data_IF_446010305485
#
_entry.id   IF_446010305485
#
_cell.length_a   1.000
_cell.length_b   1.000
_cell.length_c   1.000
_cell.angle_alpha   90.00
_cell.angle_beta   90.00
_cell.angle_gamma   90.00
#
_symmetry.space_group_name_H-M   'P 1'
#
loop_
_entity.id
_entity.type
_entity.pdbx_description
1 polymer ?
#
# COMPACT_ATOMS: atom_id res chain seq x y z
N UNK A 1 -34.94 -4.07 25.94
CA UNK A 1 -34.31 -2.72 25.66
C UNK A 1 -34.39 -2.91 23.97
N UNK A 2 -34.74 -2.09 23.22
CA UNK A 2 -34.26 -2.31 22.47
C UNK A 2 -33.01 -2.70 21.59
N UNK A 3 -32.94 -3.80 20.65
CA UNK A 3 -31.23 -4.27 19.88
C UNK A 3 -31.60 -3.25 18.55
N UNK A 4 -30.24 -2.52 18.36
CA UNK A 4 -30.16 -2.05 17.34
C UNK A 4 -29.19 -2.52 16.25
N UNK A 5 -29.55 -2.88 14.94
CA UNK A 5 -28.18 -3.51 13.90
C UNK A 5 -27.28 -2.21 13.44
N UNK A 6 -25.80 -2.64 13.39
CA UNK A 6 -25.29 -1.96 12.89
C UNK A 6 -23.75 -2.28 11.97
N UNK A 7 -23.26 -1.76 11.91
CA UNK A 7 -21.85 -2.17 11.42
C UNK A 7 -20.50 -1.56 11.88
N UNK A 8 -19.68 -2.00 12.17
CA UNK A 8 -18.36 -1.58 12.56
C UNK A 8 -18.02 -0.72 11.84
N UNK A 9 -17.70 0.98 12.15
CA UNK A 9 -17.39 1.91 11.06
C UNK A 9 -15.80 2.20 11.49
N UNK A 10 -15.25 2.44 12.48
CA UNK A 10 -13.52 2.17 12.56
C UNK A 10 -13.57 1.04 14.24
N UNK A 11 -12.14 1.27 14.37
CA UNK A 11 -11.72 0.44 15.53
C UNK A 11 -10.83 0.86 15.79
N UNK A 12 -10.28 1.68 17.06
CA UNK A 12 -8.89 2.15 17.70
C UNK A 12 -8.50 0.71 18.68
N UNK A 13 -7.53 1.00 19.39
CA UNK A 13 -6.72 0.79 20.37
C UNK A 13 -7.80 0.61 21.43
N UNK A 14 -8.35 1.43 22.24
CA UNK A 14 -9.37 1.51 23.62
C UNK A 14 -10.74 1.81 22.49
N UNK A 15 -11.08 1.96 21.82
CA UNK A 15 -12.63 2.13 21.55
C UNK A 15 -13.01 2.05 19.66
N UNK A 16 -14.10 2.04 19.71
CA UNK A 16 -14.43 1.89 18.42
C UNK A 16 -16.03 2.65 18.20
N UNK A 17 -16.54 2.62 16.98
CA UNK A 17 -17.26 3.26 15.86
C UNK A 17 -18.42 2.21 15.52
N UNK A 18 -19.73 2.55 15.96
CA UNK A 18 -20.46 1.32 15.40
C UNK A 18 -21.62 2.62 14.42
N UNK A 19 -21.59 2.44 12.92
CA UNK A 19 -22.48 3.11 12.16
C UNK A 19 -24.02 2.42 12.63
N UNK A 20 -24.97 2.98 12.70
CA UNK A 20 -26.81 2.58 12.46
C UNK A 20 -27.10 3.29 12.16
N UNK A 21 -28.14 3.32 10.83
CA UNK A 21 -28.94 4.54 10.39
C UNK A 21 -30.20 4.60 11.56
N UNK A 22 -30.89 4.18 12.20
CA UNK A 22 -31.95 4.06 13.33
C UNK A 22 -30.96 5.31 13.87
N UNK A 23 -29.99 4.44 15.20
CA UNK A 23 -29.77 5.99 15.73
C UNK A 23 -28.61 7.00 15.04
N UNK A 24 -28.32 7.24 13.94
CA UNK A 24 -28.27 8.10 13.47
C UNK A 24 -29.36 8.87 12.87
N UNK A 25 -30.39 8.37 13.01
CA UNK A 25 -31.51 9.14 12.85
C UNK A 25 -32.52 9.89 13.91
N UNK A 26 -31.78 8.94 14.87
CA UNK A 26 -32.87 9.54 16.44
C UNK A 26 -31.59 10.35 17.35
N UNK A 27 -30.36 10.12 17.19
CA UNK A 27 -29.07 10.57 17.98
C UNK A 27 -28.61 11.84 17.11
N UNK A 28 -28.48 12.02 15.90
CA UNK A 28 -27.69 12.55 14.98
C UNK A 28 -26.09 12.22 14.76
N UNK A 29 -25.82 11.00 15.05
CA UNK A 29 -24.63 10.59 15.18
C UNK A 29 -24.03 9.16 15.63
N UNK A 30 -23.02 8.81 15.19
CA UNK A 30 -22.36 6.97 15.08
C UNK A 30 -22.49 6.65 16.60
N UNK A 31 -22.72 5.48 17.42
CA UNK A 31 -22.37 5.10 18.42
C UNK A 31 -21.30 4.41 19.01
N UNK A 32 -20.89 5.23 20.21
CA UNK A 32 -19.28 4.73 20.57
C UNK A 32 -19.41 3.19 21.72
N UNK A 33 -18.09 2.77 21.30
CA UNK A 33 -18.12 0.94 21.75
C UNK A 33 -17.03 1.68 22.65
N UNK A 34 -16.50 0.55 23.70
CA UNK A 34 -15.34 0.87 24.28
C UNK A 34 -15.00 -0.42 24.62
N UNK A 35 -13.86 -0.75 24.31
CA UNK A 35 -12.68 -2.08 24.09
C UNK A 35 -13.43 -3.24 25.13
N UNK A 36 -13.93 -2.85 26.35
CA UNK A 36 -14.29 -3.79 27.54
C UNK A 36 -15.76 -4.83 26.95
N UNK A 37 -16.34 -3.42 26.53
CA UNK A 37 -17.90 -4.17 25.91
C UNK A 37 -17.74 -5.34 24.83
N UNK A 38 -16.70 -4.56 23.82
CA UNK A 38 -16.04 -5.91 22.53
C UNK A 38 -16.24 -7.65 22.96
N UNK A 39 -16.66 -8.67 22.31
CA UNK A 39 -16.44 -9.76 21.95
C UNK A 39 -14.72 -9.75 21.64
N UNK A 40 -14.28 -10.77 22.77
CA UNK A 40 -12.61 -10.90 21.72
C UNK A 40 -12.26 -12.16 20.95
N UNK A 41 -11.85 -11.05 19.88
CA UNK A 41 -11.99 -12.17 18.71
C UNK A 41 -11.44 -10.92 17.33
N UNK A 42 -11.14 -9.67 17.65
CA UNK A 42 -10.65 -8.65 16.67
C UNK A 42 -11.82 -8.34 15.99
N UNK A 43 -12.29 -6.95 15.69
CA UNK A 43 -13.23 -6.46 15.01
C UNK A 43 -12.15 -6.04 13.69
N UNK A 44 -13.46 -6.32 12.37
CA UNK A 44 -13.06 -6.02 10.97
C UNK A 44 -14.00 -4.36 11.00
N UNK A 45 -13.41 -3.60 10.14
CA UNK A 45 -14.34 -2.44 9.59
C UNK A 45 -15.31 -3.22 9.06
N UNK A 46 -16.79 -2.74 8.72
CA UNK A 46 -17.56 -3.07 8.16
C UNK A 46 -18.68 -4.32 8.79
N UNK A 47 -17.75 -4.86 9.58
CA UNK A 47 -18.75 -5.91 10.46
C UNK A 47 -19.77 -5.66 10.39
N UNK A 48 -20.57 -6.76 10.36
CA UNK A 48 -22.46 -6.61 11.27
C UNK A 48 -22.28 -6.88 12.64
N UNK A 49 -22.96 -6.06 13.55
CA UNK A 49 -23.13 -6.42 14.78
C UNK A 49 -24.55 -5.95 15.65
N UNK A 50 -25.27 -6.57 16.36
CA UNK A 50 -26.12 -6.28 17.36
C UNK A 50 -25.65 -5.89 18.66
N UNK A 51 -26.51 -4.73 18.92
CA UNK A 51 -26.35 -3.81 20.49
C UNK A 51 -27.70 -3.31 20.92
N UNK A 52 -27.20 -3.20 22.27
CA UNK A 52 -28.25 -1.84 23.04
C UNK A 52 -27.62 -0.61 23.12
N UNK A 53 -28.40 0.53 22.58
CA UNK A 53 -28.15 1.56 23.08
C UNK A 53 -28.63 2.42 24.44
N UNK A 54 -27.13 3.03 24.86
CA UNK A 54 -27.52 3.30 26.58
C UNK A 54 -26.89 4.92 26.51
N UNK A 55 -27.50 5.90 26.67
CA UNK A 55 -26.74 7.40 26.84
C UNK A 55 -26.08 7.46 27.78
N UNK A 56 -25.01 8.12 27.87
CA UNK A 56 -24.19 8.27 28.81
C UNK A 56 -24.31 9.48 29.64
N UNK A 57 -23.17 10.20 30.91
CA UNK A 57 -24.30 11.55 31.18
C UNK A 57 -23.84 13.00 30.63
N UNK A 58 -23.10 12.61 29.24
CA UNK A 58 -23.16 13.45 28.23
C UNK A 58 -24.08 13.44 27.23
N UNK A 59 -25.24 12.92 27.46
CA UNK A 59 -26.58 12.46 26.22
C UNK A 59 -25.57 11.82 25.17
N UNK A 60 -24.38 11.12 24.73
CA UNK A 60 -24.13 10.53 23.95
C UNK A 60 -24.54 9.25 24.08
N UNK A 61 -25.07 8.47 22.37
CA UNK A 61 -25.00 7.02 22.55
C UNK A 61 -24.26 5.83 22.71
N UNK A 62 -24.19 5.17 23.58
CA UNK A 62 -22.81 4.43 23.88
C UNK A 62 -23.09 2.89 24.04
N UNK A 63 -22.86 1.98 22.79
CA UNK A 63 -23.46 0.81 23.06
C UNK A 63 -23.11 -0.41 24.02
N UNK A 64 -23.91 -0.92 24.40
CA UNK A 64 -23.99 -2.23 25.47
C UNK A 64 -24.11 -3.70 24.97
N UNK A 65 -23.55 -4.66 25.45
CA UNK A 65 -24.36 -5.97 25.34
C UNK A 65 -23.95 -6.06 23.53
N UNK A 66 -22.57 -5.64 23.01
CA UNK A 66 -22.95 -5.90 21.28
C UNK A 66 -22.49 -7.26 21.50
N UNK A 67 -23.13 -8.06 20.44
CA UNK A 67 -22.97 -9.04 19.65
C UNK A 67 -22.65 -9.06 18.58
N UNK A 68 -21.44 -10.18 17.95
CA UNK A 68 -21.31 -10.28 16.32
C UNK A 68 -22.21 -11.11 15.82
N UNK A 69 -23.36 -10.44 14.78
CA UNK A 69 -23.87 -11.16 13.58
C UNK A 69 -23.01 -11.65 13.24
N UNK A 70 -23.34 -13.33 12.83
CA UNK A 70 -22.81 -14.14 11.78
C UNK A 70 -23.11 -13.29 10.33
N UNK A 71 -22.44 -12.96 9.73
CA UNK A 71 -22.73 -12.31 8.22
C UNK A 71 -23.96 -12.74 7.81
N UNK A 72 -24.83 -12.89 8.00
CA UNK A 72 -26.68 -13.40 7.50
C UNK A 72 -26.14 -13.02 5.88
N UNK A 73 -25.21 -14.00 5.05
CA UNK A 73 -25.33 -13.77 3.48
C UNK A 73 -26.26 -13.49 3.05
N UNK A 74 -26.32 -12.44 2.45
CA UNK A 74 -28.09 -11.90 2.20
C UNK A 74 -28.33 -13.37 1.19
N UNK A 75 -29.12 -13.82 1.49
CA UNK A 75 -29.62 -15.24 0.50
C UNK A 75 -30.27 -14.62 -1.04
N UNK A 76 -30.07 -13.82 -1.11
CA UNK A 76 -30.45 -13.08 -2.89
C UNK A 76 -29.15 -12.75 -3.90
N UNK A 77 -28.34 -12.62 -3.20
CA UNK A 77 -27.25 -12.99 -4.13
C UNK A 77 -26.00 -14.10 -3.76
N UNK A 78 -27.04 -15.07 -3.30
CA UNK A 78 -26.38 -16.01 -3.37
C UNK A 78 -26.58 -17.06 -4.72
N UNK A 79 -28.26 -16.50 -5.66
CA UNK A 79 -28.40 -17.19 -6.69
C UNK A 79 -27.52 -16.45 -7.77
N UNK A 80 -26.45 -15.74 -7.99
CA UNK A 80 -25.57 -15.69 -8.91
C UNK A 80 -23.76 -16.10 -8.71
N UNK A 81 -23.82 -16.51 -7.28
CA UNK A 81 -22.81 -17.66 -6.90
C UNK A 81 -22.77 -18.54 -6.99
N UNK A 82 -23.74 -19.43 -7.55
CA UNK A 82 -23.88 -20.91 -8.08
C UNK A 82 -23.99 -21.41 -9.67
N UNK A 83 -22.69 -20.32 -9.96
CA UNK A 83 -22.35 -20.81 -11.54
C UNK A 83 -20.75 -20.80 -11.60
N UNK A 84 -20.28 -20.52 -10.17
CA UNK A 84 -18.79 -20.88 -9.95
C UNK A 84 -18.66 -21.95 -9.21
N UNK A 85 -19.46 -22.82 -8.77
CA UNK A 85 -19.31 -24.19 -8.06
C UNK A 85 -19.51 -25.28 -8.69
N UNK A 86 -19.57 -25.31 -9.56
CA UNK A 86 -19.37 -26.34 -10.82
C UNK A 86 -17.59 -26.71 -11.81
N UNK A 87 -16.57 -26.28 -11.18
CA UNK A 87 -15.78 -27.35 -11.04
C UNK A 87 -14.61 -27.36 -10.10
N UNK A 88 -14.86 -28.28 -9.13
CA UNK A 88 -14.42 -28.67 -8.00
C UNK A 88 -14.96 -30.33 -7.42
N UNK A 89 -14.90 -31.49 -7.95
CA UNK A 89 -14.95 -32.15 -7.46
C UNK A 89 -13.91 -33.16 -7.99
N UNK A 90 -12.77 -33.47 -7.61
CA UNK A 90 -11.75 -34.79 -7.16
C UNK A 90 -11.28 -34.35 -5.78
N UNK A 91 -11.31 -34.28 -4.69
CA UNK A 91 -10.99 -34.94 -3.76
C UNK A 91 -9.83 -35.97 -3.46
N UNK A 92 -9.06 -36.40 -3.56
CA UNK A 92 -8.31 -37.27 -3.21
C UNK A 92 -6.65 -36.86 -2.67
N UNK A 93 -6.53 -36.96 -1.33
CA UNK A 93 -5.29 -37.30 -0.64
C UNK A 93 -4.16 -36.19 -0.46
N UNK A 94 -4.13 -35.41 0.57
CA UNK A 94 -2.86 -34.70 1.02
C UNK A 94 -1.69 -35.41 0.57
N UNK A 95 -0.78 -34.09 0.02
CA UNK A 95 0.62 -34.52 -0.92
C UNK A 95 1.10 -34.34 0.58
N UNK A 96 1.32 -34.81 1.24
CA UNK A 96 2.94 -34.75 1.81
C UNK A 96 3.63 -34.08 1.32
N UNK A 97 4.32 -32.89 1.33
CA UNK A 97 6.14 -32.69 1.19
C UNK A 97 6.53 -32.78 -0.09
N UNK A 98 6.69 -31.91 -0.86
CA UNK A 98 7.73 -32.07 -1.90
C UNK A 98 8.10 -33.14 -2.62
N UNK A 99 7.18 -33.34 -3.78
CA UNK A 99 7.57 -34.04 -4.50
C UNK A 99 8.32 -33.02 -5.55
N UNK A 100 9.07 -32.28 -5.51
CA UNK A 100 10.09 -31.54 -6.61
C UNK A 100 10.45 -32.87 -7.87
N UNK A 101 10.16 -33.20 -8.56
CA UNK A 101 10.80 -33.39 -9.55
C UNK A 101 12.28 -33.44 -9.46
N UNK A 102 12.69 -34.30 -9.52
CA UNK A 102 14.42 -35.08 -9.39
C UNK A 102 14.51 -34.49 -10.94
N UNK A 103 15.28 -33.82 -10.90
CA UNK A 103 15.66 -32.93 -11.90
C UNK A 103 16.59 -34.34 -12.78
N UNK A 104 16.52 -34.24 -14.35
CA UNK A 104 17.07 -35.38 -15.52
C UNK A 104 18.39 -35.40 -14.77
N UNK A 105 18.97 -36.82 -15.31
CA UNK A 105 20.19 -36.95 -14.89
C UNK A 105 21.53 -36.10 -15.72
N UNK A 106 22.56 -35.66 -15.38
CA UNK A 106 23.28 -34.55 -15.39
C UNK A 106 23.12 -33.29 -15.07
N UNK A 107 21.93 -32.66 -14.92
CA UNK A 107 21.20 -31.45 -14.61
C UNK A 107 21.07 -31.32 -12.41
N UNK A 108 21.90 -29.93 -12.02
CA UNK A 108 22.03 -29.63 -10.93
C UNK A 108 21.18 -28.33 -10.65
N UNK A 109 20.47 -28.07 -9.73
CA UNK A 109 19.27 -27.25 -9.59
C UNK A 109 20.06 -26.67 -8.69
N UNK A 110 19.88 -24.91 -8.66
CA UNK A 110 20.83 -24.09 -7.78
C UNK A 110 19.47 -23.06 -7.63
N UNK A 111 18.66 -22.70 -6.27
CA UNK A 111 18.35 -22.18 -5.69
C UNK A 111 19.03 -20.87 -4.95
N UNK A 112 18.58 -19.39 -5.98
CA UNK A 112 18.87 -17.87 -5.57
C UNK A 112 18.12 -17.66 -4.55
N UNK A 113 18.52 -17.25 -3.32
CA UNK A 113 17.77 -16.62 -2.41
C UNK A 113 17.52 -15.18 -2.30
N UNK A 114 18.23 -14.28 -3.37
CA UNK A 114 18.12 -12.80 -3.42
C UNK A 114 16.41 -13.01 -4.64
N UNK A 115 16.49 -14.07 -5.56
CA UNK A 115 15.22 -13.75 -6.81
C UNK A 115 14.39 -15.14 -6.32
N UNK A 116 14.69 -15.39 -5.51
CA UNK A 116 13.38 -16.66 -5.30
C UNK A 116 12.85 -18.16 -6.35
N UNK A 117 14.36 -17.73 -7.37
CA UNK A 117 14.11 -18.24 -8.40
C UNK A 117 14.93 -19.60 -8.64
N UNK A 118 14.34 -20.80 -8.91
CA UNK A 118 15.18 -22.01 -9.46
C UNK A 118 16.05 -22.10 -10.65
N UNK A 119 16.80 -22.44 -10.76
CA UNK A 119 18.20 -22.67 -11.93
C UNK A 119 18.11 -23.62 -11.99
N UNK A 120 18.56 -24.13 -13.03
CA UNK A 120 18.91 -25.85 -13.83
C UNK A 120 20.26 -25.33 -14.63
N UNK A 121 20.94 -25.92 -13.88
CA UNK A 121 22.39 -26.36 -14.84
C UNK A 121 22.78 -27.10 -15.02
N UNK A 122 23.17 -27.69 -16.68
CA UNK A 122 23.46 -28.63 -17.33
C UNK A 122 24.98 -28.94 -17.62
N UNK A 123 25.47 -30.17 -17.25
CA UNK A 123 26.55 -30.39 -17.26
C UNK A 123 27.28 -30.51 -18.26
N UNK A 124 26.56 -31.36 -19.17
CA UNK A 124 27.53 -31.99 -20.81
C UNK A 124 27.46 -30.45 -21.40
N UNK A 125 26.17 -29.57 -21.58
CA UNK A 125 26.47 -28.57 -22.38
C UNK A 125 27.20 -27.13 -21.96
N UNK A 126 27.31 -27.31 -20.46
CA UNK A 126 27.78 -25.78 -19.72
C UNK A 126 26.36 -24.75 -19.99
N UNK A 127 25.36 -25.26 -20.18
CA UNK A 127 23.80 -24.35 -20.48
C UNK A 127 23.01 -24.10 -18.73
N UNK A 128 22.48 -22.73 -19.04
CA UNK A 128 21.63 -22.50 -18.16
C UNK A 128 20.46 -22.89 -18.10
N UNK A 129 19.47 -23.16 -17.65
CA UNK A 129 17.95 -22.82 -18.05
C UNK A 129 17.15 -22.35 -16.33
N UNK A 130 16.25 -21.77 -16.72
CA UNK A 130 15.56 -21.07 -15.32
C UNK A 130 14.49 -22.24 -15.37
N UNK A 131 13.17 -22.27 -14.67
CA UNK A 131 12.14 -23.00 -14.16
C UNK A 131 11.40 -21.98 -14.29
N UNK A 132 10.79 -21.48 -15.12
CA UNK A 132 9.29 -20.78 -15.03
C UNK A 132 8.18 -21.33 -13.55
N UNK A 133 8.03 -20.62 -12.67
CA UNK A 133 7.35 -21.27 -11.70
C UNK A 133 5.62 -21.31 -12.49
N UNK A 134 4.85 -22.41 -12.12
CA UNK A 134 3.69 -23.15 -12.79
C UNK A 134 2.93 -22.06 -12.75
N UNK A 135 2.79 -21.04 -11.64
CA UNK A 135 1.92 -20.30 -11.41
C UNK A 135 1.76 -19.21 -12.18
N UNK A 136 3.28 -18.41 -12.47
CA UNK A 136 3.21 -17.63 -13.86
C UNK A 136 2.42 -18.06 -14.99
N UNK A 137 2.68 -19.11 -15.15
CA UNK A 137 2.48 -20.16 -16.53
C UNK A 137 0.72 -19.80 -16.55
N UNK A 138 0.06 -20.51 -15.64
CA UNK A 138 -0.96 -20.33 -15.61
C UNK A 138 -1.93 -18.90 -15.59
N UNK A 139 -1.31 -18.14 -15.26
CA UNK A 139 -2.04 -16.56 -14.74
C UNK A 139 -1.30 -16.17 -16.62
N UNK A 140 -0.61 -16.77 -17.16
CA UNK A 140 -0.47 -16.50 -18.61
C UNK A 140 -1.26 -16.79 -19.70
N UNK A 141 -1.95 -18.22 -19.57
CA UNK A 141 -3.06 -19.17 -20.07
C UNK A 141 -4.22 -18.49 -19.54
N UNK A 142 -4.32 -17.84 -18.52
CA UNK A 142 -6.00 -17.37 -18.34
C UNK A 142 -5.67 -15.71 -19.31
N UNK A 143 -4.60 -15.09 -18.78
CA UNK A 143 -4.20 -14.08 -20.03
C UNK A 143 -4.60 -13.92 -21.43
N UNK A 144 -4.28 -15.31 -22.00
CA UNK A 144 -4.29 -15.63 -23.07
C UNK A 144 -5.61 -15.88 -23.53
N UNK A 145 -6.50 -16.46 -22.55
CA UNK A 145 -7.47 -17.38 -22.97
C UNK A 145 -9.23 -15.63 -23.09
N UNK A 146 -8.42 -14.73 -21.93
CA UNK A 146 -9.36 -13.29 -22.17
C UNK A 146 -9.46 -12.72 -23.06
N UNK A 147 -9.00 -13.22 -24.38
CA UNK A 147 -8.85 -11.96 -25.58
C UNK A 147 -9.74 -12.37 -26.58
N UNK A 148 -10.09 -13.33 -26.46
CA UNK A 148 -11.37 -14.02 -27.36
C UNK A 148 -13.01 -13.27 -27.54
N UNK A 149 -13.12 -12.06 -28.07
CA UNK A 149 -14.20 -11.82 -28.48
C UNK A 149 -14.82 -12.54 -29.17
N UNK A 150 -16.20 -12.97 -28.92
CA UNK A 150 -16.45 -13.83 -30.02
C UNK A 150 -17.50 -12.59 -30.51
N UNK A 151 -17.39 -12.50 -31.97
CA UNK A 151 -18.63 -11.51 -32.83
C UNK A 151 -19.34 -12.51 -33.45
N UNK A 152 -20.27 -12.91 -32.40
CA UNK A 152 -21.84 -13.03 -32.74
C UNK A 152 -22.39 -12.30 -33.25
N UNK A 153 -23.12 -12.39 -34.86
CA UNK A 153 -24.76 -11.79 -35.58
C UNK A 153 -25.52 -12.45 -34.64
N UNK A 154 -26.36 -11.48 -33.96
CA UNK A 154 -27.40 -12.42 -33.25
C UNK A 154 -28.38 -11.40 -33.42
N UNK A 155 -29.43 -11.30 -35.00
CA UNK A 155 -30.40 -10.91 -35.24
C UNK A 155 -31.67 -11.70 -34.20
N UNK A 156 -32.29 -10.79 -33.27
CA UNK A 156 -33.40 -10.69 -32.83
C UNK A 156 -34.49 -9.59 -32.48
N UNK A 157 -35.90 -10.20 -33.82
CA UNK A 157 -36.51 -9.15 -33.82
C UNK A 157 -37.60 -8.75 -32.25
N UNK A 158 -38.02 -7.68 -32.24
CA UNK A 158 -38.79 -7.42 -31.31
C UNK A 158 -40.13 -7.12 -31.53
N UNK A 159 -41.02 -7.77 -31.24
CA UNK A 159 -42.74 -6.85 -31.43
C UNK A 159 -42.80 -5.79 -30.80
N UNK A 160 -43.07 -5.14 -31.66
CA UNK A 160 -43.86 -3.47 -31.31
C UNK A 160 -45.34 -3.58 -30.79
N UNK A 161 -45.76 -2.75 -29.52
CA UNK A 161 -46.51 -2.08 -28.95
C UNK A 161 -46.97 -0.99 -29.82
N UNK A 162 -47.81 -1.30 -30.57
CA UNK A 162 -49.21 -0.31 -31.43
C UNK A 162 -49.27 0.77 -30.06
N UNK A 163 -49.16 2.17 -30.18
CA UNK A 163 -50.27 3.04 -29.68
C UNK A 163 -49.79 4.38 -30.85
N UNK A 164 -51.08 4.94 -30.91
CA UNK A 164 -51.44 6.11 -32.13
C UNK A 164 -50.82 7.33 -31.45
N UNK A 165 -50.40 8.24 -32.82
CA UNK A 165 -51.40 9.92 -32.96
C UNK A 165 -50.20 10.41 -32.01
N UNK A 166 -50.22 11.57 -32.89
CA UNK A 166 -49.77 13.01 -32.87
C UNK A 166 -48.25 13.45 -33.82
N UNK A 167 -48.72 14.22 -35.11
CA UNK A 167 -47.72 14.69 -35.75
C UNK A 167 -47.26 16.37 -35.38
N UNK A 168 -46.26 16.85 -35.20
CA UNK A 168 -45.43 17.59 -36.20
C UNK A 168 -43.76 18.09 -36.14
N UNK A 169 -43.73 18.19 -37.82
CA UNK A 169 -42.50 19.01 -38.29
C UNK A 169 -41.34 19.67 -37.04
N UNK A 170 -40.02 19.42 -37.59
CA UNK A 170 -39.08 20.55 -38.12
C UNK A 170 -37.87 20.10 -38.17
N UNK A 171 -37.44 20.13 -39.46
CA UNK A 171 -35.86 20.20 -40.14
C UNK A 171 -34.97 20.64 -39.28
N UNK A 172 -33.73 19.98 -39.62
CA UNK A 172 -32.53 20.47 -39.35
C UNK A 172 -31.26 19.49 -40.40
N UNK A 173 -31.03 19.74 -41.38
CA UNK A 173 -29.66 19.63 -42.08
C UNK A 173 -28.89 19.48 -41.78
N UNK A 174 -27.90 18.28 -42.08
CA UNK A 174 -26.64 18.25 -41.85
C UNK A 174 -25.85 17.04 -43.10
N UNK A 175 -25.25 17.64 -43.86
CA UNK A 175 -24.34 16.51 -45.05
C UNK A 175 -23.03 16.24 -44.36
N UNK A 176 -23.41 15.14 -44.33
CA UNK A 176 -21.41 14.17 -44.34
C UNK A 176 -21.00 14.01 -45.92
N UNK A 177 -20.73 14.51 -46.22
CA UNK A 177 -19.57 14.16 -47.78
C UNK A 177 -18.50 13.15 -47.30
N UNK A 178 -18.57 11.68 -47.83
CA UNK A 178 -17.30 10.86 -48.04
C UNK A 178 -16.82 11.45 -48.90
N UNK A 179 -14.99 10.91 -48.45
CA UNK A 179 -14.13 10.94 -49.32
C UNK A 179 -13.37 9.64 -48.90
N UNK A 180 -13.26 9.08 -50.06
CA UNK A 180 -12.33 7.82 -49.99
C UNK A 180 -11.19 7.83 -50.72
N UNK A 181 -10.25 6.95 -50.24
CA UNK A 181 -9.12 5.98 -51.42
C UNK A 181 -7.38 6.80 -50.43
N UNK A 182 -6.48 5.81 -50.55
CA UNK A 182 -6.55 4.50 -50.71
C UNK A 182 -5.47 4.10 -50.49
N UNK A 183 -4.60 2.53 -50.45
CA UNK A 183 -3.73 1.99 -50.38
C UNK A 183 -2.84 2.25 -49.62
N UNK A 184 -2.25 1.43 -48.96
CA UNK A 184 -0.49 1.93 -48.51
C UNK A 184 -0.03 0.33 -47.71
N UNK A 185 0.13 -0.26 -47.89
CA UNK A 185 1.42 -1.54 -47.63
C UNK A 185 2.50 -0.93 -47.32
N UNK A 186 3.07 -1.45 -45.90
CA UNK A 186 4.37 -1.30 -45.17
C UNK A 186 4.89 -2.05 -44.97
N UNK A 187 5.96 -2.64 -45.34
CA UNK A 187 6.43 -3.75 -44.58
C UNK A 187 7.65 -3.48 -43.06
N UNK A 188 7.18 -3.68 -42.24
CA UNK A 188 8.43 -3.13 -40.96
C UNK A 188 9.40 -4.93 -41.01
N UNK A 189 10.50 -4.59 -40.50
CA UNK A 189 11.19 -5.85 -40.89
C UNK A 189 11.53 -6.40 -39.11
N UNK A 190 11.66 -7.56 -38.48
CA UNK A 190 11.54 -8.05 -37.36
C UNK A 190 12.88 -7.72 -36.82
N UNK A 191 12.65 -7.01 -35.40
CA UNK A 191 14.22 -6.11 -34.77
C UNK A 191 14.37 -7.14 -33.65
N UNK A 192 14.94 -8.48 -33.95
CA UNK A 192 15.43 -9.16 -32.79
C UNK A 192 16.50 -8.63 -31.95
N UNK A 193 16.00 -8.43 -30.99
CA UNK A 193 16.66 -7.68 -29.84
C UNK A 193 16.95 -9.08 -28.93
N UNK A 194 18.22 -9.52 -29.36
CA UNK A 194 18.55 -10.87 -27.98
C UNK A 194 19.50 -10.36 -27.03
N UNK A 195 18.39 -9.87 -25.96
CA UNK A 195 18.80 -9.49 -24.78
C UNK A 195 19.00 -10.62 -23.89
N UNK A 196 20.45 -10.72 -24.00
CA UNK A 196 21.58 -11.81 -23.11
C UNK A 196 21.42 -11.56 -21.76
N UNK A 197 20.60 -12.18 -20.82
CA UNK A 197 20.91 -11.77 -19.48
C UNK A 197 21.97 -11.96 -18.49
N UNK A 198 22.75 -11.39 -17.75
CA UNK A 198 23.99 -11.42 -17.51
C UNK A 198 23.73 -12.57 -16.63
N UNK A 199 24.90 -13.19 -16.66
CA UNK A 199 25.39 -14.43 -16.29
C UNK A 199 26.01 -14.40 -14.79
N UNK A 200 25.34 -15.52 -14.18
CA UNK A 200 25.81 -15.40 -12.81
C UNK A 200 27.22 -15.92 -12.66
N UNK A 201 28.10 -15.09 -11.50
CA UNK A 201 29.33 -15.83 -11.37
C UNK A 201 29.51 -17.52 -10.96
N UNK A 202 30.79 -17.99 -11.69
CA UNK A 202 30.54 -19.42 -11.30
C UNK A 202 30.96 -20.16 -10.04
N UNK A 203 30.24 -20.68 -9.25
CA UNK A 203 30.42 -20.87 -8.29
C UNK A 203 31.95 -21.93 -8.66
N UNK A 204 32.73 -20.65 -7.08
CA UNK A 204 33.78 -21.33 -6.50
C UNK A 204 34.31 -22.94 -6.19
N UNK A 205 34.82 -22.85 -6.97
CA UNK A 205 35.92 -24.76 -6.39
C UNK A 205 36.11 -24.49 -5.22
N UNK A 206 35.61 -25.36 -4.11
CA UNK A 206 36.38 -25.60 -2.52
C UNK A 206 37.38 -26.22 -2.76
N UNK A 207 38.66 -25.90 -2.34
CA UNK A 207 39.50 -25.95 -1.58
C UNK A 207 39.73 -26.15 -0.58
N UNK A 208 40.26 -27.16 -0.37
CA UNK A 208 40.26 -27.92 0.91
C UNK A 208 41.85 -27.52 1.50
N UNK A 209 41.77 -28.20 3.20
CA UNK A 209 42.08 -27.04 3.26
C UNK A 209 44.06 -27.46 3.75
N UNK A 210 45.27 -26.57 3.76
CA UNK A 210 46.29 -27.04 4.21
C UNK A 210 46.81 -26.33 5.35
N UNK A 211 46.67 -27.40 6.50
CA UNK A 211 47.11 -26.67 8.13
C UNK A 211 48.36 -26.55 7.84
N UNK A 212 48.76 -25.61 8.47
CA UNK A 212 49.99 -24.70 8.86
C UNK A 212 50.33 -24.17 10.24
N UNK A 213 50.71 -24.84 11.32
CA UNK A 213 50.66 -24.64 12.64
C UNK A 213 51.90 -23.33 12.83
N UNK A 214 51.75 -22.67 14.03
CA UNK A 214 52.58 -22.58 14.87
C UNK A 214 53.45 -21.19 14.47
N UNK A 215 53.64 -19.46 15.18
CA UNK A 215 53.91 -19.47 16.34
C UNK A 215 53.45 -18.01 17.07
N UNK A 216 53.76 -18.10 18.40
CA UNK A 216 53.38 -16.53 19.11
C UNK A 216 54.57 -15.57 18.66
N UNK A 217 54.16 -14.15 18.54
CA UNK A 217 54.97 -13.60 18.91
C UNK A 217 54.56 -12.16 19.89
N UNK A 218 54.88 -11.50 20.45
CA UNK A 218 54.36 -10.58 21.61
C UNK A 218 54.46 -9.07 21.12
N UNK A 219 53.95 -8.00 21.56
CA UNK A 219 53.73 -6.75 21.91
C UNK A 219 54.78 -5.52 21.00
N UNK A 220 53.93 -4.74 20.64
CA UNK A 220 53.53 -3.79 21.73
C UNK A 220 52.29 -2.94 21.70
N UNK A 221 51.89 -2.39 22.70
CA UNK A 221 51.31 -1.40 22.51
C UNK A 221 51.17 -0.26 21.68
N UNK A 222 50.50 0.67 20.74
CA UNK A 222 50.27 1.86 20.09
C UNK A 222 48.87 2.20 20.33
N UNK A 223 49.45 3.71 20.92
CA UNK A 223 48.21 4.20 21.36
C UNK A 223 47.06 4.61 19.84
N UNK A 224 45.67 5.27 19.74
CA UNK A 224 45.40 5.27 18.30
C UNK A 224 45.42 7.03 18.53
N UNK A 225 46.23 7.35 17.59
CA UNK A 225 46.83 9.06 17.01
C UNK A 225 45.13 9.09 16.46
N UNK A 226 44.28 10.02 16.81
CA UNK A 226 43.60 11.58 16.20
C UNK A 226 42.62 10.67 15.04
N UNK A 227 41.73 10.23 14.32
CA UNK A 227 41.66 10.48 13.22
C UNK A 227 40.74 11.75 12.68
N UNK A 228 41.38 12.81 12.25
CA UNK A 228 41.29 13.83 11.55
C UNK A 228 40.32 13.27 10.28
N UNK A 229 39.52 12.96 9.98
CA UNK A 229 38.81 12.50 8.22
C UNK A 229 37.41 12.23 8.48
N UNK A 230 36.34 13.21 9.53
CA UNK A 230 35.18 13.01 9.60
C UNK A 230 34.46 13.90 8.90
N UNK A 231 34.77 14.15 7.82
CA UNK A 231 33.71 15.20 7.12
C UNK A 231 33.02 15.25 5.95
N UNK A 232 33.09 13.97 5.68
CA UNK A 232 32.45 13.52 4.10
C UNK A 232 31.17 12.69 4.11
N UNK A 233 30.85 11.97 5.24
CA UNK A 233 29.56 11.60 5.57
C UNK A 233 28.33 12.63 5.91
N UNK A 234 28.41 14.09 6.92
CA UNK A 234 27.34 14.40 7.14
C UNK A 234 26.36 15.21 6.25
N UNK A 235 26.80 15.09 5.01
CA UNK A 235 25.89 15.81 3.69
C UNK A 235 24.87 14.64 3.47
N UNK A 236 24.52 13.51 3.86
CA UNK A 236 23.71 12.28 3.75
C UNK A 236 22.57 12.60 4.66
N UNK A 237 23.06 13.49 6.36
CA UNK A 237 22.42 13.53 7.26
C UNK A 237 21.69 14.79 7.19
N UNK A 238 21.34 15.32 6.47
CA UNK A 238 20.62 16.86 6.02
C UNK A 238 19.00 16.11 6.02
N UNK A 239 17.84 16.00 6.46
CA UNK A 239 16.45 15.66 6.51
C UNK A 239 15.98 16.07 6.27
N UNK A 240 14.67 15.50 5.37
CA UNK A 240 13.91 16.29 4.43
C UNK A 240 12.79 17.25 5.21
N UNK A 241 12.48 16.81 6.25
CA UNK A 241 11.67 17.16 7.23
C UNK A 241 12.13 18.45 7.80
N UNK A 242 13.66 18.77 8.15
CA UNK A 242 14.03 19.80 8.57
C UNK A 242 13.89 21.26 7.31
N UNK A 243 13.78 20.70 6.36
CA UNK A 243 13.74 22.06 4.86
C UNK A 243 11.62 22.59 5.08
N UNK A 244 12.64 24.40 5.35
CA UNK A 244 11.76 24.96 5.18
C UNK A 244 10.47 25.02 4.18
N UNK A 245 10.75 24.72 3.30
CA UNK A 245 9.53 24.38 2.00
C UNK A 245 8.56 23.35 2.45
N UNK A 246 9.27 21.99 3.11
CA UNK A 246 8.62 20.71 3.49
C UNK A 246 7.47 20.82 4.31
N UNK A 247 8.04 22.08 5.54
CA UNK A 247 7.18 22.32 6.89
C UNK A 247 6.11 23.21 6.36
N UNK A 248 6.59 24.17 5.11
CA UNK A 248 5.25 24.99 4.92
C UNK A 248 4.25 23.52 3.79
N UNK A 249 4.44 22.73 3.12
CA UNK A 249 3.44 22.22 2.10
C UNK A 249 3.12 21.40 3.17
N UNK A 250 3.66 20.87 4.34
CA UNK A 250 3.08 20.18 5.16
C UNK A 250 1.70 20.43 6.42
N UNK A 251 1.90 21.96 6.05
CA UNK A 251 0.93 22.91 6.70
C UNK A 251 -0.46 22.86 5.71
N UNK A 252 0.15 22.74 4.39
CA UNK A 252 -1.44 23.03 3.37
C UNK A 252 -2.04 21.59 2.92
N UNK A 253 -1.13 20.78 3.00
CA UNK A 253 -1.47 19.06 2.45
C UNK A 253 -0.90 18.11 3.81
N UNK A 254 -1.87 17.09 4.04
CA UNK A 254 -2.13 16.43 5.26
C UNK A 254 -0.82 15.09 4.76
N UNK A 255 -1.38 14.74 3.74
CA UNK A 255 -0.36 13.68 2.79
C UNK A 255 1.39 13.90 3.54
N UNK A 256 1.37 14.95 2.98
CA UNK A 256 3.10 15.63 3.33
C UNK A 256 3.09 15.53 5.08
N UNK A 257 2.13 16.16 5.71
CA UNK A 257 2.04 16.26 7.01
C UNK A 257 2.33 14.81 7.57
N UNK A 258 1.64 13.52 7.13
CA UNK A 258 1.87 12.47 7.45
C UNK A 258 3.12 11.55 7.32
N UNK A 259 3.59 11.87 5.78
CA UNK A 259 5.33 11.62 5.40
C UNK A 259 5.95 12.06 6.25
N UNK A 260 5.95 13.67 6.49
CA UNK A 260 6.96 14.06 7.58
C UNK A 260 7.00 12.84 9.06
N UNK A 261 5.60 12.67 9.68
CA UNK A 261 5.22 12.23 10.57
C UNK A 261 6.23 10.85 10.56
N UNK A 262 6.51 10.21 9.00
CA UNK A 262 6.52 8.62 9.24
C UNK A 262 7.83 8.76 9.55
N UNK A 263 8.74 9.52 8.78
CA UNK A 263 10.14 10.02 8.52
C UNK A 263 10.82 10.19 10.02
N UNK A 264 10.09 11.03 10.97
CA UNK A 264 10.76 11.35 12.80
C UNK A 264 10.80 10.00 12.72
N UNK A 265 9.43 8.96 12.82
CA UNK A 265 9.12 7.81 13.49
C UNK A 265 10.63 6.76 12.94
N UNK A 266 10.81 6.90 12.01
CA UNK A 266 11.84 6.03 11.06
C UNK A 266 13.44 6.71 11.24
N UNK A 267 13.39 7.80 12.19
CA UNK A 267 15.01 8.36 12.27
C UNK A 267 15.06 8.01 13.74
N UNK A 268 13.96 8.19 14.41
CA UNK A 268 13.93 7.51 16.08
C UNK A 268 14.25 6.21 15.89
N UNK A 269 13.73 5.31 15.02
CA UNK A 269 14.33 3.74 15.18
C UNK A 269 15.55 3.43 14.84
N UNK A 270 16.01 3.97 13.47
CA UNK A 270 17.37 4.48 12.92
C UNK A 270 18.62 4.10 14.19
N UNK A 271 18.61 5.58 14.68
CA UNK A 271 19.27 6.19 16.01
C UNK A 271 19.26 4.68 17.32
N UNK A 272 18.06 4.16 17.93
CA UNK A 272 18.12 3.54 18.45
C UNK A 272 19.21 2.26 17.59
N UNK A 273 18.72 1.85 16.41
CA UNK A 273 19.76 1.05 15.98
C UNK A 273 21.41 1.03 15.53
N UNK A 274 21.03 1.93 15.38
CA UNK A 274 22.80 2.84 15.50
C UNK A 274 23.94 2.81 16.67
N UNK A 275 22.55 3.08 17.80
CA UNK A 275 23.03 3.02 19.00
C UNK A 275 23.37 1.15 19.61
N UNK A 276 22.78 0.50 19.08
CA UNK A 276 22.86 -0.83 19.47
C UNK A 276 24.12 -1.37 18.80
N UNK A 277 24.34 -1.22 17.20
CA UNK A 277 25.55 -1.19 16.67
C UNK A 277 26.95 -0.63 17.51
N UNK A 278 26.95 0.72 17.60
CA UNK A 278 27.78 1.05 18.61
C UNK A 278 28.46 -0.13 19.96
N UNK A 279 26.98 0.12 20.44
CA UNK A 279 27.33 -1.08 21.73
C UNK A 279 27.69 -2.20 21.52
N UNK A 280 27.42 -2.99 20.06
CA UNK A 280 27.84 -4.38 19.61
C UNK A 280 29.33 -3.78 19.24
N UNK A 281 29.56 -3.22 18.68
CA UNK A 281 30.84 -2.39 18.09
C UNK A 281 31.79 -2.39 19.51
N UNK A 282 31.55 -2.38 20.36
CA UNK A 282 32.45 -2.44 21.94
C UNK A 282 32.67 -3.92 22.36
N UNK A 283 32.08 -4.73 21.96
CA UNK A 283 32.07 -5.81 22.26
C UNK A 283 31.01 -6.36 23.27
N UNK A 284 29.83 -5.61 23.44
CA UNK A 284 28.67 -5.92 24.16
C UNK A 284 27.86 -7.03 23.47
N UNK A 285 27.95 -7.48 24.05
CA UNK A 285 26.88 -8.65 23.44
C UNK A 285 24.97 -8.50 23.50
N UNK A 286 24.93 -8.15 22.14
CA UNK A 286 23.32 -8.05 22.43
C UNK A 286 22.25 -8.73 22.36
N UNK A 287 21.35 -8.79 22.98
CA UNK A 287 19.72 -10.08 23.29
C UNK A 287 18.98 -10.13 22.02
N UNK A 288 18.66 -11.18 21.37
CA UNK A 288 17.88 -12.06 20.67
C UNK A 288 17.60 -10.60 19.78
N UNK A 289 16.54 -9.93 20.78
CA UNK A 289 15.06 -8.78 20.71
C UNK A 289 16.46 -7.88 20.13
N UNK A 290 17.27 -7.36 20.42
CA UNK A 290 18.25 -6.39 19.80
C UNK A 290 18.89 -6.46 18.81
N UNK A 291 19.50 -7.70 18.11
CA UNK A 291 19.95 -8.52 17.48
C UNK A 291 18.63 -8.15 15.98
N UNK A 292 17.54 -9.15 16.51
CA UNK A 292 16.07 -8.75 15.37
C UNK A 292 15.67 -7.54 15.24
N UNK A 293 16.07 -6.47 15.58
CA UNK A 293 15.83 -4.55 15.71
C UNK A 293 16.91 -4.56 14.15
N UNK A 294 17.93 -4.61 15.33
CA UNK A 294 19.27 -4.17 14.09
C UNK A 294 19.16 -4.91 12.63
N UNK A 295 18.41 -6.41 12.29
CA UNK A 295 18.36 -7.06 10.99
C UNK A 295 17.63 -5.63 10.60
N UNK A 296 16.35 -5.15 11.40
CA UNK A 296 15.32 -4.13 10.31
C UNK A 296 16.57 -3.05 9.75
N UNK A 297 17.29 -2.75 10.10
CA UNK A 297 17.73 -1.39 9.33
C UNK A 297 17.97 -1.43 7.87
N UNK A 298 17.84 -1.91 6.87
CA UNK A 298 18.15 -2.13 5.76
C UNK A 298 16.57 -1.76 5.43
N UNK A 299 15.31 -2.24 5.57
CA UNK A 299 13.92 -2.06 5.40
C UNK A 299 13.50 -0.99 5.94
N UNK A 300 14.21 -0.09 7.26
CA UNK A 300 14.09 1.21 7.51
C UNK A 300 14.37 2.48 6.57
N UNK A 301 15.79 1.75 6.34
CA UNK A 301 16.52 2.66 5.06
C UNK A 301 15.73 3.23 3.69
N UNK A 302 15.45 1.99 3.57
CA UNK A 302 14.14 1.85 2.44
C UNK A 302 13.05 2.43 2.06
N UNK A 303 12.63 2.37 3.69
CA UNK A 303 11.23 2.93 4.08
C UNK A 303 11.54 4.78 3.85
N UNK A 304 12.42 5.12 4.42
CA UNK A 304 13.43 6.79 4.45
C UNK A 304 13.07 7.12 3.04
N UNK A 305 13.80 6.21 2.11
CA UNK A 305 14.02 6.41 0.85
C UNK A 305 12.44 7.01 -0.37
N UNK A 306 11.86 5.99 0.36
CA UNK A 306 10.74 6.18 -0.24
C UNK A 306 9.84 6.85 0.09
N UNK A 307 10.17 7.45 1.19
CA UNK A 307 9.16 8.56 1.66
C UNK A 307 10.02 9.99 1.41
N UNK A 308 11.04 10.17 1.14
CA UNK A 308 11.82 11.08 0.54
C UNK A 308 11.64 11.40 -1.04
N UNK A 309 11.58 10.33 -1.80
CA UNK A 309 11.17 10.66 -3.10
C UNK A 309 9.53 11.01 -3.00
N UNK A 310 8.74 10.72 -2.35
CA UNK A 310 7.95 11.29 -1.97
C UNK A 310 7.62 12.68 -1.83
N UNK A 311 8.36 13.01 -0.84
CA UNK A 311 8.04 14.39 -0.65
C UNK A 311 8.74 15.01 -1.42
N UNK A 312 9.81 15.07 -2.22
CA UNK A 312 10.19 15.33 -3.67
C UNK A 312 8.89 15.75 -4.54
N UNK A 313 8.44 14.63 -4.82
CA UNK A 313 7.60 14.21 -5.92
C UNK A 313 6.38 15.52 -5.11
N UNK A 314 5.93 15.69 -4.25
CA UNK A 314 4.75 16.54 -4.05
C UNK A 314 5.51 17.79 -3.72
N UNK A 315 6.83 18.09 -3.42
CA UNK A 315 7.05 19.52 -3.85
C UNK A 315 7.35 20.26 -5.37
N UNK A 316 7.55 18.97 -6.45
CA UNK A 316 7.47 19.16 -7.88
C UNK A 316 5.91 19.60 -8.05
N UNK A 317 5.02 19.00 -7.90
CA UNK A 317 3.59 18.91 -8.16
C UNK A 317 3.18 20.49 -7.23
N UNK A 318 3.63 20.63 -5.76
CA UNK A 318 3.36 22.26 -5.43
C UNK A 318 3.99 23.25 -6.31
N UNK A 319 5.35 23.17 -7.10
CA UNK A 319 5.91 23.95 -7.95
C UNK A 319 5.17 24.36 -9.09
N UNK A 320 4.98 22.88 -9.73
CA UNK A 320 4.44 22.60 -11.17
C UNK A 320 3.00 23.19 -11.39
N UNK A 321 2.01 23.59 -10.01
CA UNK A 321 0.65 24.30 -10.01
C UNK A 321 1.10 25.94 -9.98
N UNK A 322 1.20 26.94 -11.03
CA UNK A 322 1.12 28.61 -10.98
C UNK A 322 -0.16 28.65 -10.02
N UNK A 323 -1.20 27.95 -9.57
CA UNK A 323 -2.58 29.02 -9.62
C UNK A 323 -2.59 29.50 -7.96
N UNK A 324 -1.74 29.50 -7.12
CA UNK A 324 -1.83 29.68 -5.83
C UNK A 324 -1.45 31.54 -5.46
N UNK A 325 -0.90 32.24 -6.67
CA UNK A 325 -0.40 33.55 -6.73
C UNK A 325 -0.94 34.42 -7.37
N UNK A 326 -2.56 34.54 -7.87
CA UNK A 326 -3.30 35.75 -7.87
C UNK A 326 -3.62 36.07 -6.77
N UNK A 327 -2.98 36.54 -5.85
CA UNK A 327 -3.92 37.35 -4.98
C UNK A 327 -4.79 38.22 -5.87
N UNK A 328 -6.13 37.67 -6.10
CA UNK A 328 -6.83 38.48 -7.14
C UNK A 328 -7.23 40.11 -6.43
N UNK A 329 -6.67 40.73 -7.04
CA UNK A 329 -6.58 42.42 -6.34
C UNK A 329 -8.13 42.36 -6.05
N UNK A 330 -7.61 42.64 -4.43
CA UNK A 330 -9.39 42.88 -3.98
C UNK A 330 -10.20 44.43 -5.23
N UNK A 331 -10.91 44.37 -5.67
CA UNK A 331 -11.92 45.52 -6.23
C UNK A 331 -12.14 46.25 -4.94
N UNK A 332 -11.24 47.44 -4.58
CA UNK A 332 -11.64 48.14 -3.41
C UNK A 332 -13.38 48.18 -3.25
N UNK A 333 -14.04 47.67 -2.44
CA UNK A 333 -15.17 47.96 -2.10
C UNK A 333 -15.48 48.93 -1.30
N UNK A 334 -15.83 50.54 -1.62
CA UNK A 334 -15.55 51.39 -1.06
C UNK A 334 -16.35 51.66 0.45
N UNK A 335 -15.56 51.63 1.33
CA UNK A 335 -15.77 52.10 2.69
C UNK A 335 -17.14 52.64 3.49
N UNK A 336 -18.24 51.58 3.39
CA UNK A 336 -19.44 52.11 4.07
C UNK A 336 -19.19 52.46 5.69
N UNK A 337 -19.09 53.50 6.12
CA UNK A 337 -19.10 53.56 7.49
C UNK A 337 -19.82 53.13 7.88
N UNK A 338 -19.25 52.35 9.59
CA UNK A 338 -19.98 51.77 10.69
C UNK A 338 -19.10 52.74 12.20
N UNK A 339 -20.35 53.03 12.73
CA UNK A 339 -20.41 54.05 13.23
C UNK A 339 -20.00 53.36 15.17
N UNK A 340 -19.33 54.32 15.87
CA UNK A 340 -18.80 53.51 17.68
C UNK A 340 -19.87 53.19 18.25
N UNK A 341 -19.98 52.02 18.50
CA UNK A 341 -21.20 51.38 19.81
C UNK A 341 -19.97 51.47 20.98
N UNK A 342 -20.39 52.11 21.94
CA UNK A 342 -20.33 52.12 23.47
C UNK A 342 -19.81 51.22 24.59
N UNK A 343 -18.49 51.48 24.54
CA UNK A 343 -18.08 50.56 25.74
C UNK A 343 -18.81 50.80 26.96
N UNK A 344 -19.60 49.93 27.48
CA UNK A 344 -20.20 49.24 28.72
C UNK A 344 -19.26 48.69 29.42
N UNK A 345 -18.29 49.84 30.72
CA UNK A 345 -17.83 48.79 31.99
C UNK A 345 -18.74 47.96 32.71
N UNK A 346 -17.58 47.37 32.87
CA UNK A 346 -18.78 46.94 34.31
C UNK A 346 -17.45 46.42 35.81
N UNK A 347 -18.02 46.75 36.40
CA UNK A 347 -17.28 47.58 37.46
C UNK A 347 -17.64 46.26 38.42
N UNK A 348 -16.21 45.56 39.03
CA UNK A 348 -16.12 44.86 40.46
C UNK A 348 -17.20 43.50 40.62
N UNK A 349 -15.68 43.01 41.63
CA UNK A 349 -16.46 42.45 42.45
C UNK A 349 -15.50 41.67 43.06
N UNK A 350 -14.10 41.84 43.90
CA UNK A 350 -13.99 41.74 45.77
C UNK A 350 -15.04 40.17 45.68
N UNK A 351 -14.18 39.12 46.58
CA UNK A 351 -12.76 38.83 47.50
C UNK A 351 -12.75 37.77 47.65
#
# INVERSE_FOLDING_TARGET
MARYLGSVKSVGDAYGFIECAETKEEYGRDVHVVRADMPQGGWVQAQPVSFCVALNEKGRPQAREVELEAAAVPKEVAAVAEVAAVVEVAAVASPSRSRFEEPPAGWTRYQDPESERTYLYCEADGSWHWEEQPEVQLQKEVAAAGTSCPTGTASSEWPSPTLAGGSTSSTATGQRSRKAGPDGLSSVPPVSEDLHAPRPPAPAVPQEPQGGSSSASSAPAAEPSATLGGGREEGLREFISERPEVIELAKRDQIVAHLVRDEMKLRKKLREIEALEASSATGTSLEAMQVAKVSKKGAILSDLQIIREQIEEALRDFAASPHASVPCAGTARPAAALAPKKAVASSGKSK
#
